data_IF_090022659123
#
_entry.id   IF_090022659123
#
_cell.length_a   1.000
_cell.length_b   1.000
_cell.length_c   1.000
_cell.angle_alpha   90.00
_cell.angle_beta   90.00
_cell.angle_gamma   90.00
#
_symmetry.space_group_name_H-M   'P 1'
#
loop_
_entity.id
_entity.type
_entity.pdbx_description
1 polymer ?
#
# COMPACT_ATOMS: atom_id res chain seq x y z
N UNK A 1 60.56 -15.60 -9.85
CA UNK A 1 59.73 -16.34 -11.03
C UNK A 1 58.44 -16.82 -10.27
N UNK A 2 57.39 -16.18 -10.01
CA UNK A 2 56.43 -16.89 -8.93
C UNK A 2 55.54 -17.98 -9.95
N UNK A 3 55.33 -19.00 -9.48
CA UNK A 3 55.34 -19.90 -9.85
C UNK A 3 54.00 -20.03 -10.49
N UNK A 4 53.47 -20.47 -11.90
CA UNK A 4 52.52 -20.41 -12.62
C UNK A 4 51.12 -21.13 -11.99
N UNK A 5 51.90 -22.40 -11.07
CA UNK A 5 50.85 -23.32 -10.67
C UNK A 5 49.74 -22.99 -9.60
N UNK A 6 49.83 -21.56 -8.78
CA UNK A 6 49.06 -21.33 -7.89
C UNK A 6 47.70 -20.21 -8.15
N UNK A 7 48.33 -19.56 -9.38
CA UNK A 7 47.52 -18.94 -10.05
C UNK A 7 46.17 -19.76 -10.40
N UNK A 8 46.45 -20.89 -11.30
CA UNK A 8 45.39 -21.56 -11.69
C UNK A 8 44.75 -22.42 -10.59
N UNK A 9 45.50 -22.83 -9.59
CA UNK A 9 44.45 -23.35 -8.44
C UNK A 9 43.33 -22.76 -8.15
N UNK A 10 43.81 -21.27 -7.45
CA UNK A 10 42.95 -20.25 -7.01
C UNK A 10 41.82 -20.04 -7.99
N UNK A 11 42.12 -19.99 -9.09
CA UNK A 11 41.21 -19.42 -10.34
C UNK A 11 40.24 -20.65 -10.37
N UNK A 12 40.65 -21.73 -10.42
CA UNK A 12 39.45 -22.92 -10.15
C UNK A 12 38.64 -23.07 -9.52
N UNK A 13 39.49 -22.88 -8.10
CA UNK A 13 38.45 -22.80 -6.62
C UNK A 13 37.81 -21.88 -6.63
N UNK A 14 37.51 -20.59 -6.73
CA UNK A 14 37.19 -19.42 -6.92
C UNK A 14 35.54 -19.19 -8.37
N UNK A 15 36.03 -20.21 -9.44
CA UNK A 15 35.20 -20.81 -10.21
C UNK A 15 34.35 -21.57 -10.06
N UNK A 16 34.72 -22.36 -8.97
CA UNK A 16 33.74 -23.86 -8.49
C UNK A 16 32.98 -23.23 -7.38
N UNK A 17 33.46 -22.36 -6.78
CA UNK A 17 32.49 -21.47 -5.35
C UNK A 17 31.92 -20.54 -6.15
N UNK A 18 31.99 -19.81 -6.83
CA UNK A 18 31.01 -19.44 -8.01
C UNK A 18 29.89 -19.44 -8.69
N UNK A 19 30.17 -20.72 -8.99
CA UNK A 19 29.05 -21.71 -9.31
C UNK A 19 28.24 -22.33 -8.89
N UNK A 20 28.91 -22.90 -7.63
CA UNK A 20 28.01 -23.71 -6.37
C UNK A 20 27.21 -22.21 -5.43
N UNK A 21 27.44 -21.38 -5.57
CA UNK A 21 26.73 -19.51 -5.30
C UNK A 21 25.69 -19.09 -6.23
N UNK A 22 25.42 -19.88 -7.20
CA UNK A 22 24.06 -19.86 -8.32
C UNK A 22 23.12 -21.03 -8.63
N UNK A 23 22.90 -21.50 -7.39
CA UNK A 23 21.49 -22.00 -7.20
C UNK A 23 20.59 -21.19 -6.75
N UNK A 24 20.36 -20.06 -8.13
CA UNK A 24 18.99 -19.36 -8.40
C UNK A 24 18.00 -19.91 -7.73
N UNK A 25 17.21 -19.65 -7.11
CA UNK A 25 15.66 -19.46 -6.73
C UNK A 25 15.67 -19.88 -8.09
N UNK A 26 15.24 -20.47 -8.65
CA UNK A 26 15.11 -20.89 -10.45
C UNK A 26 13.18 -20.97 -10.24
N UNK A 27 12.39 -20.39 -9.98
CA UNK A 27 11.01 -20.38 -9.81
C UNK A 27 10.59 -20.77 -11.23
N UNK A 28 11.13 -21.07 -12.07
CA UNK A 28 10.81 -21.67 -13.71
C UNK A 28 11.09 -23.14 -13.65
N UNK A 29 11.53 -23.51 -12.63
CA UNK A 29 11.63 -25.59 -12.61
C UNK A 29 10.32 -25.99 -12.00
N UNK A 30 9.33 -24.67 -11.51
CA UNK A 30 7.89 -25.16 -10.79
C UNK A 30 7.30 -25.27 -12.27
N UNK A 31 6.76 -26.48 -12.64
CA UNK A 31 6.07 -26.51 -14.02
C UNK A 31 4.63 -25.58 -13.83
N UNK A 32 4.33 -24.63 -14.60
CA UNK A 32 3.84 -23.26 -14.59
C UNK A 32 1.73 -23.96 -14.27
N UNK A 33 1.81 -24.87 -13.99
CA UNK A 33 0.32 -25.14 -13.58
C UNK A 33 0.77 -26.46 -12.29
N UNK A 34 1.94 -26.71 -11.68
CA UNK A 34 1.83 -27.17 -10.36
C UNK A 34 1.40 -26.45 -8.92
N UNK A 35 0.39 -26.88 -8.98
CA UNK A 35 -0.66 -26.37 -7.68
C UNK A 35 0.22 -27.55 -6.69
N UNK A 36 0.82 -26.36 -5.47
CA UNK A 36 1.23 -26.79 -4.12
C UNK A 36 -0.38 -27.43 -3.84
N UNK A 37 -0.05 -28.52 -3.06
CA UNK A 37 -1.14 -29.52 -2.49
C UNK A 37 -1.06 -29.34 -1.37
N UNK A 38 -2.33 -28.48 -0.38
CA UNK A 38 -1.32 -28.57 1.00
C UNK A 38 -3.20 -28.00 1.41
N UNK A 39 -3.87 -28.58 2.70
CA UNK A 39 -5.21 -27.73 3.44
C UNK A 39 -4.84 -26.83 4.81
N UNK A 40 -5.28 -25.93 4.39
CA UNK A 40 -4.77 -24.80 5.67
C UNK A 40 -5.91 -25.09 6.64
N UNK A 41 -5.60 -25.04 8.11
CA UNK A 41 -6.73 -25.14 8.78
C UNK A 41 -8.03 -24.88 8.95
N UNK A 42 -8.71 -25.04 9.50
CA UNK A 42 -10.65 -24.97 9.58
C UNK A 42 -10.09 -23.09 9.90
N UNK A 43 -11.17 -22.58 8.85
CA UNK A 43 -11.36 -20.92 9.27
C UNK A 43 -10.16 -20.25 9.04
N UNK A 44 -9.14 -20.55 8.19
CA UNK A 44 -8.03 -20.05 7.60
C UNK A 44 -8.43 -18.48 6.78
N UNK A 45 -8.59 -17.97 6.85
CA UNK A 45 -8.69 -16.15 6.14
C UNK A 45 -7.87 -16.05 4.68
N UNK A 46 -9.02 -16.04 3.95
CA UNK A 46 -8.32 -15.51 2.20
C UNK A 46 -9.09 -14.50 2.08
N UNK A 47 -7.96 -13.53 1.94
CA UNK A 47 -8.23 -11.82 1.41
C UNK A 47 -6.88 -11.24 0.68
N UNK A 48 -7.38 -9.85 0.35
CA UNK A 48 -6.64 -8.94 -0.65
C UNK A 48 -6.54 -7.63 0.33
N UNK A 49 -5.46 -7.07 -0.22
CA UNK A 49 -5.43 -5.52 0.85
C UNK A 49 -4.81 -4.93 0.03
N UNK A 50 -5.47 -3.52 0.14
CA UNK A 50 -5.38 -1.91 -0.33
C UNK A 50 -4.27 -0.82 0.74
N UNK A 51 -4.13 -0.10 0.19
CA UNK A 51 -4.40 1.64 1.27
C UNK A 51 -5.48 2.39 0.64
N UNK A 52 -5.72 3.46 1.36
CA UNK A 52 -6.34 4.53 1.00
C UNK A 52 -5.39 5.49 -0.59
N UNK A 53 -4.58 6.00 0.03
CA UNK A 53 -3.29 6.93 -1.30
C UNK A 53 -3.04 6.14 -2.30
N UNK A 54 -2.92 4.50 -1.91
CA UNK A 54 -2.85 3.85 -3.54
C UNK A 54 -3.81 3.40 -4.13
N UNK A 55 -5.40 3.54 -4.10
CA UNK A 55 -6.42 2.60 -4.42
C UNK A 55 -7.64 4.19 -4.49
N UNK A 56 -7.70 4.70 -3.79
CA UNK A 56 -8.76 5.72 -3.83
C UNK A 56 -9.02 6.51 -5.24
N UNK A 57 -7.82 7.17 -4.99
CA UNK A 57 -7.95 8.35 -6.23
C UNK A 57 -8.95 9.63 -5.54
N UNK A 58 -9.28 10.38 -6.15
CA UNK A 58 -10.10 11.77 -5.93
C UNK A 58 -9.71 12.13 -4.94
N UNK A 59 -8.17 13.02 -4.77
CA UNK A 59 -7.55 13.17 -3.95
C UNK A 59 -8.16 14.59 -3.34
N UNK A 60 -8.67 15.35 -4.42
CA UNK A 60 -9.01 16.81 -3.56
C UNK A 60 -10.94 16.86 -3.64
N UNK A 61 -11.49 15.83 -4.24
CA UNK A 61 -13.12 15.89 -4.18
C UNK A 61 -13.85 15.41 -2.21
N UNK A 62 -14.74 16.37 -2.21
CA UNK A 62 -15.59 15.88 -1.51
C UNK A 62 -15.18 16.63 -0.34
N UNK A 63 -13.93 17.46 0.18
CA UNK A 63 -14.06 17.76 1.27
C UNK A 63 -12.53 16.80 1.57
N UNK A 64 -11.85 16.38 0.57
CA UNK A 64 -10.62 15.76 1.37
C UNK A 64 -9.42 16.66 1.19
N UNK A 65 -8.76 16.58 2.88
CA UNK A 65 -8.30 17.86 2.82
C UNK A 65 -6.65 16.59 2.14
N UNK A 66 -5.24 17.60 2.25
CA UNK A 66 -3.59 17.41 1.37
C UNK A 66 -3.21 16.14 2.60
N UNK A 67 -2.61 15.34 2.29
CA UNK A 67 -1.89 14.33 3.03
C UNK A 67 -0.41 15.07 2.50
N UNK A 68 0.53 14.12 3.18
CA UNK A 68 2.18 14.25 2.94
C UNK A 68 2.41 13.56 1.67
N UNK A 69 1.64 12.51 1.24
CA UNK A 69 2.10 12.03 0.23
C UNK A 69 1.83 12.63 -1.02
N UNK A 70 0.29 13.63 -0.87
CA UNK A 70 0.22 14.38 -1.97
C UNK A 70 0.69 15.20 -2.27
N UNK A 71 1.74 16.00 -0.97
CA UNK A 71 2.44 17.16 -1.12
C UNK A 71 4.11 16.52 -1.62
N UNK A 72 4.56 15.35 -1.53
CA UNK A 72 5.66 14.50 -1.79
C UNK A 72 5.56 14.07 -3.59
N UNK A 73 4.64 13.54 -3.72
CA UNK A 73 4.36 13.20 -4.73
C UNK A 73 3.97 14.07 -6.06
N UNK A 74 3.54 15.28 -5.57
CA UNK A 74 3.15 16.43 -6.77
C UNK A 74 4.89 17.25 -6.53
N UNK A 75 5.84 17.18 -6.28
CA UNK A 75 7.42 17.99 -5.82
C UNK A 75 7.67 16.59 -7.45
N UNK A 76 7.93 17.55 -8.73
CA UNK A 76 9.01 17.25 -9.83
C UNK A 76 10.16 17.04 -9.78
N UNK A 77 10.07 15.61 -10.04
CA UNK A 77 11.48 14.81 -10.05
C UNK A 77 11.63 13.92 -8.84
N UNK A 78 10.88 13.23 -7.40
CA UNK A 78 10.36 13.11 -6.51
C UNK A 78 9.72 11.48 -6.80
N UNK A 79 8.67 11.11 -8.09
CA UNK A 79 8.47 10.33 -8.00
C UNK A 79 8.66 9.58 -9.73
N UNK A 80 9.09 8.35 -10.22
CA UNK A 80 9.38 8.02 -11.37
C UNK A 80 8.29 8.53 -12.60
N UNK A 81 8.47 9.16 -13.20
CA UNK A 81 7.42 9.79 -14.19
C UNK A 81 6.88 11.04 -13.69
N UNK A 82 6.80 11.16 -12.69
CA UNK A 82 5.76 12.41 -11.90
C UNK A 82 4.53 12.08 -11.68
N UNK A 83 4.22 10.68 -11.63
CA UNK A 83 3.31 9.83 -11.12
C UNK A 83 2.64 10.85 -9.86
N UNK A 84 1.38 10.60 -9.70
CA UNK A 84 0.51 11.11 -8.73
C UNK A 84 -0.52 9.98 -8.04
N UNK A 85 -1.49 10.04 -6.80
CA UNK A 85 -1.62 9.41 -6.48
C UNK A 85 -3.54 9.77 -6.45
N UNK A 86 -3.34 10.91 -7.93
CA UNK A 86 -4.69 12.00 -7.74
C UNK A 86 -6.08 11.30 -8.10
N UNK A 87 -6.04 10.06 -9.68
CA UNK A 87 -6.80 9.54 -10.24
C UNK A 87 -6.17 7.57 -9.13
N UNK A 88 -5.23 7.27 -8.73
CA UNK A 88 -5.07 5.82 -8.73
C UNK A 88 -5.72 4.85 -9.52
N UNK A 89 -6.60 3.97 -8.88
CA UNK A 89 -7.28 3.13 -10.19
C UNK A 89 -8.84 3.29 -9.46
N UNK A 90 -9.39 4.65 -8.87
CA UNK A 90 -9.98 5.35 -9.14
C UNK A 90 -11.14 4.59 -8.10
N UNK A 91 -10.72 4.28 -7.23
CA UNK A 91 -11.62 3.18 -6.01
C UNK A 91 -12.92 3.68 -5.40
N UNK A 92 -12.44 5.21 -5.27
CA UNK A 92 -13.54 6.48 -4.81
C UNK A 92 -14.61 6.17 -5.35
N UNK A 93 -14.87 6.00 -6.42
CA UNK A 93 -16.23 5.47 -7.41
C UNK A 93 -16.29 4.26 -7.59
N UNK A 94 -15.54 3.80 -7.33
CA UNK A 94 -15.63 1.78 -8.31
C UNK A 94 -15.47 0.57 -7.01
N UNK A 95 -16.20 1.07 -5.69
CA UNK A 95 -16.82 0.21 -4.92
C UNK A 95 -17.09 -1.03 -5.53
N UNK A 96 -18.27 -1.07 -5.70
CA UNK A 96 -18.67 -2.22 -6.51
C UNK A 96 -17.87 -3.15 -7.70
N UNK A 97 -17.45 -2.19 -8.22
CA UNK A 97 -16.14 -3.21 -9.56
C UNK A 97 -15.60 -3.55 -8.52
N UNK A 98 -14.81 -2.95 -7.47
CA UNK A 98 -13.98 -4.16 -6.19
C UNK A 98 -14.20 -5.03 -5.64
N UNK A 99 -15.52 -4.98 -5.12
CA UNK A 99 -16.29 -5.90 -4.74
C UNK A 99 -16.46 -7.27 -5.73
N UNK A 100 -16.73 -6.78 -6.71
CA UNK A 100 -17.24 -7.58 -7.74
C UNK A 100 -15.83 -9.27 -7.91
N UNK A 101 -14.83 -8.03 -8.40
CA UNK A 101 -13.63 -8.81 -8.16
C UNK A 101 -13.31 -10.01 -7.12
N UNK A 102 -13.24 -9.15 -6.00
CA UNK A 102 -13.35 -9.79 -4.80
C UNK A 102 -14.15 -11.28 -4.21
N UNK A 103 -15.31 -11.11 -5.06
CA UNK A 103 -15.81 -11.84 -4.85
C UNK A 103 -15.64 -13.39 -5.99
N UNK A 104 -15.26 -12.42 -7.60
CA UNK A 104 -14.52 -13.52 -8.38
C UNK A 104 -13.49 -14.13 -7.95
N UNK A 105 -12.68 -13.82 -7.10
CA UNK A 105 -11.27 -14.41 -6.70
C UNK A 105 -11.71 -15.19 -5.25
N UNK A 106 -13.18 -15.38 -4.99
CA UNK A 106 -13.61 -15.46 -3.76
C UNK A 106 -13.00 -15.65 -2.19
N UNK A 107 -12.74 -14.53 -1.95
CA UNK A 107 -12.14 -13.58 -1.08
C UNK A 107 -13.14 -13.34 -0.29
N UNK A 108 -12.56 -13.89 1.28
CA UNK A 108 -13.40 -13.59 2.38
C UNK A 108 -13.07 -12.58 3.40
N UNK A 109 -12.00 -12.28 3.60
CA UNK A 109 -11.43 -11.09 3.95
C UNK A 109 -11.23 -10.19 2.75
N UNK A 110 -11.00 -8.58 3.68
CA UNK A 110 -10.53 -7.35 2.48
C UNK A 110 -9.91 -6.37 3.52
N UNK A 111 -8.24 -6.12 3.57
CA UNK A 111 -7.67 -5.32 4.42
C UNK A 111 -7.85 -3.89 3.58
N UNK A 112 -8.39 -2.50 3.73
CA UNK A 112 -8.06 -1.40 3.32
C UNK A 112 -7.42 -0.41 4.38
N UNK A 113 -7.25 0.68 4.06
CA UNK A 113 -7.04 1.71 5.46
C UNK A 113 -7.83 2.88 4.94
N UNK A 114 -8.13 3.70 6.11
CA UNK A 114 -8.80 4.71 6.13
C UNK A 114 -7.95 6.09 5.58
N UNK A 115 -8.14 6.86 4.84
CA UNK A 115 -7.50 7.77 4.77
C UNK A 115 -8.42 8.70 6.02
N UNK A 116 -6.93 9.55 6.66
CA UNK A 116 -7.03 10.44 7.80
C UNK A 116 -7.46 11.83 7.17
N UNK A 117 -7.00 12.64 5.95
CA UNK A 117 -7.23 13.96 5.36
C UNK A 117 -8.91 13.93 4.84
N UNK A 118 -8.99 12.45 4.24
CA UNK A 118 -10.47 11.98 3.85
C UNK A 118 -11.55 12.51 5.31
N UNK A 119 -11.59 11.73 6.06
CA UNK A 119 -12.09 12.08 7.55
C UNK A 119 -12.12 13.52 8.45
N UNK A 120 -10.95 13.82 8.28
CA UNK A 120 -10.65 15.13 9.17
C UNK A 120 -9.49 15.71 8.17
N UNK A 121 -9.78 16.54 7.65
CA UNK A 121 -8.96 17.40 5.98
C UNK A 121 -8.07 18.20 7.00
N UNK A 122 -8.17 19.09 8.23
CA UNK A 122 -6.82 19.53 8.92
C UNK A 122 -6.47 18.08 9.44
N UNK A 123 -6.87 17.35 10.20
CA UNK A 123 -5.86 16.65 10.91
C UNK A 123 -6.55 16.59 12.21
N UNK A 124 -7.34 17.95 12.90
CA UNK A 124 -7.82 17.84 13.75
C UNK A 124 -9.37 17.35 14.00
N UNK A 125 -9.55 16.97 14.90
CA UNK A 125 -11.10 16.71 15.21
C UNK A 125 -12.21 17.59 15.41
N UNK A 126 -11.37 18.37 16.29
CA UNK A 126 -12.08 19.44 16.66
C UNK A 126 -12.87 20.71 15.71
N UNK A 127 -11.81 20.56 14.70
CA UNK A 127 -11.87 21.89 13.64
C UNK A 127 -13.47 21.55 12.68
N UNK A 128 -13.10 20.09 12.07
CA UNK A 128 -13.75 19.84 11.17
C UNK A 128 -13.58 18.45 10.43
N UNK A 129 -15.14 17.44 10.48
CA UNK A 129 -15.03 16.02 10.36
C UNK A 129 -15.48 16.20 9.01
N UNK A 130 -14.76 15.47 7.82
CA UNK A 130 -16.00 15.47 6.70
C UNK A 130 -16.37 14.11 6.52
N UNK A 131 -17.87 14.81 6.60
CA UNK A 131 -19.37 13.81 6.74
C UNK A 131 -19.83 12.79 5.03
N UNK A 132 -19.15 13.83 3.96
CA UNK A 132 -19.11 12.70 3.02
C UNK A 132 -18.04 11.42 2.32
N UNK A 133 -16.44 12.01 3.78
CA UNK A 133 -15.26 11.02 3.63
C UNK A 133 -16.02 9.91 4.34
N UNK A 134 -16.84 10.03 5.32
CA UNK A 134 -17.49 9.01 6.46
C UNK A 134 -17.95 8.05 5.64
N UNK A 135 -19.50 8.87 4.41
CA UNK A 135 -20.30 8.13 3.62
C UNK A 135 -19.34 7.23 3.06
N UNK A 136 -18.26 7.66 2.11
CA UNK A 136 -17.52 6.94 1.41
C UNK A 136 -17.04 5.39 2.38
N UNK A 137 -16.79 5.46 3.16
CA UNK A 137 -16.26 4.20 4.10
C UNK A 137 -17.48 3.39 4.42
N UNK A 138 -18.60 4.33 5.20
CA UNK A 138 -19.47 3.72 5.32
C UNK A 138 -20.16 2.85 3.92
N UNK A 139 -20.76 3.05 3.14
CA UNK A 139 -21.06 2.93 2.22
C UNK A 139 -19.97 1.60 1.35
N UNK A 140 -18.73 1.97 1.48
CA UNK A 140 -17.83 0.32 1.34
C UNK A 140 -17.64 -0.61 1.90
N UNK A 141 -18.17 -0.43 3.62
CA UNK A 141 -17.98 -1.40 4.48
C UNK A 141 -19.49 -2.34 4.61
N UNK A 142 -20.62 -1.17 4.21
CA UNK A 142 -21.86 -2.33 4.03
C UNK A 142 -21.44 -3.08 2.44
N UNK A 143 -21.03 -2.41 1.71
CA UNK A 143 -20.80 -3.01 0.41
C UNK A 143 -20.28 -4.86 0.40
N UNK A 144 -19.06 -4.18 1.61
CA UNK A 144 -18.17 -5.51 2.17
C UNK A 144 -18.83 -6.64 2.49
N UNK A 145 -19.74 -6.02 4.07
CA UNK A 145 -20.39 -6.76 4.63
C UNK A 145 -21.49 -7.55 3.89
N UNK A 146 -22.96 -6.86 3.42
CA UNK A 146 -23.19 -8.01 2.40
C UNK A 146 -23.04 -8.30 1.56
N UNK A 147 -21.92 -8.66 1.40
CA UNK A 147 -21.15 -9.53 0.31
C UNK A 147 -20.05 -10.67 0.81
N UNK A 148 -20.46 -10.57 2.76
CA UNK A 148 -20.13 -11.58 3.26
C UNK A 148 -18.30 -11.19 3.05
N UNK A 149 -17.66 -10.14 2.96
CA UNK A 149 -16.54 -10.41 3.20
C UNK A 149 -15.93 -9.30 4.83
N UNK A 150 -15.13 -10.21 5.57
CA UNK A 150 -15.01 -9.52 6.49
C UNK A 150 -14.16 -8.28 6.29
N UNK A 151 -14.30 -6.70 6.72
CA UNK A 151 -13.51 -5.72 6.34
C UNK A 151 -12.12 -6.03 7.39
N UNK A 152 -11.08 -5.33 7.38
CA UNK A 152 -9.93 -4.98 8.06
C UNK A 152 -9.22 -3.71 7.95
N UNK A 153 -9.92 -2.83 8.88
CA UNK A 153 -9.79 -1.53 8.46
C UNK A 153 -8.41 -0.94 9.25
N UNK A 154 -7.34 -0.76 8.54
CA UNK A 154 -6.32 -0.20 9.00
C UNK A 154 -6.32 1.39 8.89
N UNK A 155 -5.84 1.94 10.53
CA UNK A 155 -6.38 3.40 11.24
C UNK A 155 -5.39 4.44 10.26
N UNK A 156 -4.16 3.92 9.78
CA UNK A 156 -3.09 4.58 9.25
C UNK A 156 -2.20 3.53 8.04
N UNK A 157 -2.05 4.64 7.01
CA UNK A 157 -1.12 4.00 5.58
C UNK A 157 -0.51 4.53 5.37
N UNK A 158 0.46 5.83 5.64
CA UNK A 158 1.34 7.10 5.24
C UNK A 158 0.54 7.96 4.87
N UNK A 159 -0.53 8.45 4.77
CA UNK A 159 -1.38 9.48 4.45
C UNK A 159 -1.58 10.40 5.47
N UNK A 160 -0.66 10.66 6.34
CA UNK A 160 -0.61 11.81 7.20
C UNK A 160 -1.51 13.35 6.84
N UNK A 161 -2.11 13.75 7.72
CA UNK A 161 -2.88 14.98 7.11
C UNK A 161 -1.73 16.35 7.31
N UNK A 162 -1.56 16.60 5.86
CA UNK A 162 -0.36 17.49 5.54
C UNK A 162 -0.68 19.18 6.77
N UNK A 163 -1.97 19.46 6.66
CA UNK A 163 -2.12 20.74 7.45
C UNK A 163 -1.48 20.75 8.99
N UNK A 164 -1.65 19.40 9.40
CA UNK A 164 -1.78 19.16 11.30
C UNK A 164 -0.02 19.51 11.41
N UNK A 165 1.20 19.11 10.27
CA UNK A 165 2.12 19.46 10.16
C UNK A 165 2.29 21.15 10.33
N UNK A 166 1.98 21.87 9.67
CA UNK A 166 2.40 23.05 9.74
C UNK A 166 1.73 24.08 11.40
N UNK A 167 0.51 23.67 11.25
CA UNK A 167 0.04 24.16 12.79
C UNK A 167 0.73 24.08 14.04
N UNK A 168 1.67 22.85 13.75
CA UNK A 168 2.55 22.18 14.95
C UNK A 168 3.71 23.28 15.01
N UNK A 169 4.52 23.69 13.34
CA UNK A 169 5.83 24.49 13.32
C UNK A 169 5.31 25.48 14.31
N UNK A 170 4.03 26.66 14.07
CA UNK A 170 3.74 28.16 14.11
C UNK A 170 3.36 28.01 16.11
N UNK A 171 2.94 26.82 16.47
CA UNK A 171 3.11 27.20 18.29
C UNK A 171 4.46 27.06 18.78
N UNK A 172 5.76 26.56 18.24
CA UNK A 172 6.98 26.69 18.56
C UNK A 172 7.37 27.93 18.51
N UNK A 173 7.00 29.24 17.65
CA UNK A 173 7.29 30.41 17.43
C UNK A 173 6.74 31.30 18.63
N UNK A 174 6.21 30.95 19.25
CA UNK A 174 5.07 31.50 20.10
C UNK A 174 5.24 31.76 21.30
N UNK A 175 6.08 30.68 22.10
CA UNK A 175 6.44 31.23 23.13
C UNK A 175 8.20 30.88 23.50
N UNK A 176 8.47 32.40 23.74
CA UNK A 176 9.30 32.99 24.09
C UNK A 176 9.23 34.68 24.17
N UNK A 177 9.07 34.95 25.52
CA UNK A 177 9.18 36.44 26.16
C UNK A 177 9.96 36.96 25.86
#
# INVERSE_FOLDING_TARGET
MLPCCAVRTCHVLVLVLCLSAAEDFDWTKNDRGSFYYGTFPAGFSWGAGSSAYQTEGAWDQDGKGLSIWDVFSHRKGKILQNDTGDSSCQGYYKIKEDISLMKELKLDHYRFSISWPRIMPTGIKSDHVNEKGIKYYDELIDNLLENKITPIATLYHWDLPQVGLINRTDTRHSLVP
#
